data_IF_476997511238
#
_entry.id   IF_476997511238
#
_cell.length_a   1.000
_cell.length_b   1.000
_cell.length_c   1.000
_cell.angle_alpha   90.00
_cell.angle_beta   90.00
_cell.angle_gamma   90.00
#
_symmetry.space_group_name_H-M   'P 1'
#
loop_
_entity.id
_entity.type
_entity.pdbx_description
1 polymer ?
#
# COMPACT_ATOMS: atom_id res chain seq x y z
N UNK A 1 14.75 65.59 -13.33
CA UNK A 1 14.76 64.45 -12.12
C UNK A 1 13.44 64.15 -12.07
N UNK A 2 13.46 62.83 -12.06
CA UNK A 2 11.83 62.10 -11.73
C UNK A 2 12.29 61.44 -10.54
N UNK A 3 11.64 61.60 -9.43
CA UNK A 3 11.59 60.83 -8.27
C UNK A 3 10.58 59.65 -8.76
N UNK A 4 11.29 58.78 -8.45
CA UNK A 4 10.49 57.08 -8.28
C UNK A 4 9.98 57.13 -6.69
N UNK A 5 8.30 57.05 -7.15
CA UNK A 5 7.76 56.21 -6.07
C UNK A 5 8.25 54.25 -5.92
N UNK A 6 8.90 54.39 -4.82
CA UNK A 6 8.51 52.99 -4.60
C UNK A 6 7.25 52.80 -3.82
N UNK A 7 6.42 51.68 -4.51
CA UNK A 7 5.31 51.02 -4.00
C UNK A 7 5.67 50.14 -3.04
N UNK A 8 5.70 49.89 -1.45
CA UNK A 8 5.56 48.72 -0.74
C UNK A 8 4.78 47.80 -1.21
N UNK A 9 4.76 46.61 -1.71
CA UNK A 9 3.84 45.43 -1.70
C UNK A 9 4.37 44.71 -0.37
N UNK A 10 3.32 45.03 0.75
CA UNK A 10 2.76 44.13 1.98
C UNK A 10 2.77 42.85 1.78
N UNK A 11 2.95 42.02 1.74
CA UNK A 11 3.16 40.73 2.08
C UNK A 11 1.84 40.07 2.54
N UNK A 12 1.21 39.18 1.51
CA UNK A 12 0.59 37.88 1.51
C UNK A 12 1.51 36.64 1.37
N UNK A 13 1.93 36.34 2.66
CA UNK A 13 2.35 34.84 2.85
C UNK A 13 1.37 33.72 2.41
N UNK A 14 0.86 33.19 1.59
CA UNK A 14 -0.17 32.51 1.52
C UNK A 14 0.79 31.31 2.01
N UNK A 15 0.63 30.65 3.07
CA UNK A 15 0.85 29.28 3.61
C UNK A 15 0.11 27.94 2.93
N UNK A 16 0.99 27.86 1.35
CA UNK A 16 0.15 26.57 0.95
C UNK A 16 0.64 25.23 1.85
N UNK A 17 -0.54 24.52 2.41
CA UNK A 17 -0.61 23.16 2.88
C UNK A 17 0.32 22.19 1.87
N UNK A 18 1.20 21.97 1.74
CA UNK A 18 1.94 21.12 1.40
C UNK A 18 0.73 19.60 1.68
N UNK A 19 0.19 18.98 0.55
CA UNK A 19 -0.28 17.65 0.96
C UNK A 19 0.62 16.66 1.64
N UNK A 20 1.03 15.98 2.36
CA UNK A 20 1.25 14.76 3.30
C UNK A 20 1.55 13.72 2.10
N UNK A 21 3.13 13.86 1.99
CA UNK A 21 3.35 12.90 0.73
C UNK A 21 3.31 11.42 1.26
N UNK A 22 2.23 10.67 0.88
CA UNK A 22 2.22 8.88 1.28
C UNK A 22 3.36 8.58 1.05
N UNK A 23 4.30 8.18 2.09
CA UNK A 23 5.46 7.38 2.34
C UNK A 23 4.85 6.22 2.47
N UNK A 24 5.51 5.52 1.27
CA UNK A 24 5.63 4.22 0.80
C UNK A 24 6.40 3.28 1.93
N UNK A 25 5.30 2.69 2.39
CA UNK A 25 5.43 2.32 3.65
C UNK A 25 6.32 0.55 3.36
N UNK A 26 7.28 -0.02 3.78
CA UNK A 26 7.09 -1.63 3.94
C UNK A 26 6.41 -2.22 3.66
N UNK A 27 5.09 -2.31 4.41
CA UNK A 27 3.94 -2.67 4.33
C UNK A 27 3.32 -2.82 2.52
N UNK A 28 3.01 -1.51 2.39
CA UNK A 28 2.74 -1.31 0.91
C UNK A 28 3.57 -1.94 -0.45
N UNK A 29 4.67 -1.90 -0.28
CA UNK A 29 5.77 -2.49 -1.20
C UNK A 29 6.03 -3.93 -0.56
N UNK A 30 5.25 -4.90 0.20
CA UNK A 30 5.02 -6.26 0.50
C UNK A 30 3.97 -6.32 0.05
N UNK A 31 3.21 -5.97 -0.29
CA UNK A 31 1.54 -5.77 -0.63
C UNK A 31 1.59 -5.77 -2.35
N UNK A 32 2.47 -4.62 -2.66
CA UNK A 32 2.93 -4.75 -4.81
C UNK A 32 3.42 -6.18 -4.81
N UNK A 33 4.93 -6.58 -4.41
CA UNK A 33 5.15 -7.69 -4.63
C UNK A 33 4.14 -8.97 -4.58
N UNK A 34 3.38 -8.93 -3.49
CA UNK A 34 2.91 -10.14 -3.65
C UNK A 34 1.43 -10.50 -4.71
N UNK A 35 1.18 -8.94 -5.28
CA UNK A 35 -0.05 -8.69 -6.23
C UNK A 35 0.50 -8.63 -7.55
N UNK A 36 2.10 -8.90 -8.11
CA UNK A 36 2.56 -9.05 -8.99
C UNK A 36 2.85 -10.56 -8.79
N UNK A 37 3.14 -10.86 -8.04
CA UNK A 37 3.13 -12.80 -7.90
C UNK A 37 1.78 -13.48 -8.02
N UNK A 38 0.68 -13.21 -7.75
CA UNK A 38 -0.33 -13.60 -8.16
C UNK A 38 -0.88 -13.56 -9.47
N UNK A 39 -0.61 -12.07 -10.44
CA UNK A 39 -0.83 -11.59 -11.70
C UNK A 39 0.36 -12.35 -12.38
N UNK A 40 1.52 -12.82 -11.94
CA UNK A 40 2.16 -13.79 -13.15
C UNK A 40 1.98 -14.82 -13.05
N UNK A 41 1.21 -15.65 -11.69
CA UNK A 41 1.15 -16.75 -11.28
C UNK A 41 -0.29 -17.17 -12.27
N UNK A 42 -1.43 -15.99 -12.16
CA UNK A 42 -2.22 -16.13 -13.51
C UNK A 42 -1.99 -16.38 -15.05
N UNK A 43 -0.88 -15.32 -15.27
CA UNK A 43 -0.16 -15.11 -16.64
C UNK A 43 0.07 -16.60 -17.00
N UNK A 44 0.99 -17.44 -16.08
CA UNK A 44 1.54 -18.40 -16.35
C UNK A 44 0.62 -19.42 -16.09
N UNK A 45 -0.41 -19.31 -15.82
CA UNK A 45 -1.66 -20.58 -15.70
C UNK A 45 -1.27 -21.52 -14.59
N UNK A 46 -0.58 -21.21 -13.79
CA UNK A 46 0.17 -22.15 -12.13
C UNK A 46 -0.91 -21.38 -11.24
N UNK A 47 -2.09 -20.88 -11.21
CA UNK A 47 -3.20 -20.11 -10.47
C UNK A 47 -4.36 -20.10 -10.64
N UNK A 48 -5.13 -20.81 -10.42
CA UNK A 48 -6.76 -20.83 -11.11
C UNK A 48 -7.35 -19.53 -10.76
N UNK A 49 -8.15 -19.03 -11.44
CA UNK A 49 -9.18 -18.24 -10.87
C UNK A 49 -9.71 -18.46 -9.58
N UNK A 50 -10.10 -19.62 -9.31
CA UNK A 50 -10.57 -19.75 -7.86
C UNK A 50 -9.78 -19.12 -7.05
N UNK A 51 -8.65 -19.41 -6.98
CA UNK A 51 -7.41 -19.20 -5.97
C UNK A 51 -6.91 -17.70 -5.90
N UNK A 52 -7.10 -17.42 -7.36
CA UNK A 52 -6.83 -16.13 -7.47
C UNK A 52 -7.66 -14.75 -6.70
N UNK A 53 -8.81 -15.42 -7.14
CA UNK A 53 -10.13 -14.49 -5.80
C UNK A 53 -10.14 -15.00 -4.36
N UNK A 54 -9.23 -16.34 -3.95
CA UNK A 54 -9.17 -16.66 -2.62
C UNK A 54 -7.98 -15.34 -1.82
N UNK A 55 -6.86 -15.66 -2.88
CA UNK A 55 -5.81 -14.64 -2.54
C UNK A 55 -5.96 -12.77 -2.81
N UNK A 56 -6.85 -12.99 -3.25
CA UNK A 56 -7.26 -11.26 -3.79
C UNK A 56 -7.72 -11.16 -1.93
N UNK A 57 -8.94 -11.76 -1.56
CA UNK A 57 -9.93 -11.45 -0.36
C UNK A 57 -8.35 -11.89 0.81
N UNK A 58 -7.80 -12.09 0.94
CA UNK A 58 -6.61 -12.17 1.62
C UNK A 58 -5.84 -10.94 1.74
N UNK A 59 -5.32 -10.20 0.47
CA UNK A 59 -4.61 -9.24 0.41
C UNK A 59 -5.45 -8.07 0.85
N UNK A 60 -6.89 -7.92 0.41
CA UNK A 60 -7.95 -6.68 0.86
C UNK A 60 -8.21 -6.76 2.30
N UNK A 61 -7.76 -8.11 2.57
CA UNK A 61 -8.25 -7.91 4.18
C UNK A 61 -6.97 -7.52 5.21
N UNK A 62 -5.76 -7.78 4.54
CA UNK A 62 -4.77 -7.01 5.04
C UNK A 62 -4.49 -5.77 4.91
N UNK A 63 -4.88 -5.09 3.83
CA UNK A 63 -5.55 -3.71 3.68
C UNK A 63 -6.28 -3.08 4.38
N UNK A 64 -7.23 -3.86 4.34
CA UNK A 64 -8.21 -3.24 5.47
C UNK A 64 -7.88 -2.96 7.23
N UNK A 65 -6.84 -4.15 7.70
CA UNK A 65 -6.36 -4.12 8.85
C UNK A 65 -5.36 -2.56 8.97
N UNK A 66 -5.09 -2.86 8.26
CA UNK A 66 -3.76 -1.97 7.74
C UNK A 66 -4.38 -0.07 7.82
N UNK A 67 -5.39 -0.25 6.96
CA UNK A 67 -6.63 1.08 7.05
C UNK A 67 -6.74 1.54 8.36
N UNK A 68 -7.40 0.56 8.78
CA UNK A 68 -8.14 0.76 10.60
C UNK A 68 -6.70 0.94 11.36
N UNK A 69 -5.57 0.15 11.32
CA UNK A 69 -4.81 0.78 12.23
C UNK A 69 -3.85 2.04 12.34
N UNK A 70 -3.96 2.66 10.50
CA UNK A 70 -3.44 4.06 10.53
C UNK A 70 -4.71 4.94 11.03
N UNK A 71 -6.08 5.04 10.77
CA UNK A 71 -6.92 5.16 10.90
C UNK A 71 -6.87 5.30 12.82
N UNK A 72 -7.05 4.65 13.66
CA UNK A 72 -6.98 4.88 14.63
C UNK A 72 -5.43 5.40 15.71
N UNK A 73 -4.40 5.44 14.64
CA UNK A 73 -3.12 5.79 15.18
C UNK A 73 -3.01 6.98 14.16
N UNK A 74 -3.48 7.78 13.41
CA UNK A 74 -2.94 9.40 13.23
C UNK A 74 -2.51 9.22 11.76
N UNK A 75 -2.75 8.20 11.16
CA UNK A 75 -1.66 7.99 9.79
C UNK A 75 -0.82 6.94 10.15
N UNK A 76 -0.43 6.88 11.43
CA UNK A 76 0.73 6.02 11.79
C UNK A 76 0.38 4.26 11.58
N UNK A 77 1.36 3.35 11.70
CA UNK A 77 0.83 2.09 12.01
C UNK A 77 1.95 1.83 13.72
N UNK A 78 1.42 1.73 14.68
CA UNK A 78 2.01 1.36 16.01
C UNK A 78 2.53 -0.22 16.12
N UNK A 79 3.25 -0.29 16.45
CA UNK A 79 4.40 -1.22 16.67
C UNK A 79 3.77 -2.76 16.89
N UNK A 80 2.16 -3.32 17.40
CA UNK A 80 1.84 -4.48 17.35
C UNK A 80 0.94 -4.68 16.35
N UNK A 81 0.22 -3.39 15.34
CA UNK A 81 -0.61 -3.30 14.72
C UNK A 81 0.52 -3.65 13.66
N UNK A 82 1.70 -3.10 13.49
CA UNK A 82 2.81 -3.85 12.56
C UNK A 82 3.16 -4.94 12.60
N UNK A 83 3.49 -5.48 13.62
CA UNK A 83 3.51 -7.12 13.96
C UNK A 83 2.45 -8.07 13.04
N UNK A 84 1.09 -7.31 13.88
CA UNK A 84 0.07 -8.08 13.07
C UNK A 84 -0.11 -8.55 11.54
N UNK A 85 -0.11 -6.68 11.11
CA UNK A 85 0.03 -6.92 9.92
C UNK A 85 1.07 -7.75 9.26
N UNK A 86 2.47 -8.02 9.69
CA UNK A 86 3.73 -8.83 9.00
C UNK A 86 3.22 -10.50 9.13
N UNK A 87 2.75 -11.02 10.47
CA UNK A 87 2.24 -12.21 10.45
C UNK A 87 1.26 -12.42 9.59
N UNK A 88 0.12 -11.74 9.14
CA UNK A 88 -1.13 -11.47 8.03
C UNK A 88 -0.29 -11.42 6.85
N UNK A 89 0.55 -10.89 6.40
CA UNK A 89 1.19 -10.64 5.07
C UNK A 89 2.32 -12.27 5.10
N UNK A 90 2.91 -12.68 5.66
CA UNK A 90 3.47 -13.63 6.03
C UNK A 90 2.42 -15.23 5.49
N UNK A 91 1.68 -14.61 6.19
CA UNK A 91 0.69 -16.15 5.66
C UNK A 91 0.15 -15.67 4.23
N UNK A 92 -0.22 -14.60 3.90
CA UNK A 92 -0.85 -14.83 2.44
C UNK A 92 0.61 -15.27 1.19
N UNK A 93 2.06 -14.76 1.90
CA UNK A 93 3.02 -15.32 0.99
C UNK A 93 2.70 -16.84 1.23
N UNK A 94 2.57 -17.60 2.39
CA UNK A 94 2.57 -18.99 2.13
C UNK A 94 1.56 -19.37 0.99
N UNK A 95 0.33 -19.01 0.94
CA UNK A 95 -0.66 -19.16 0.21
C UNK A 95 -0.44 -18.75 -1.13
N UNK A 96 0.41 -17.98 -1.43
CA UNK A 96 1.05 -17.38 -2.78
C UNK A 96 1.54 -18.70 -2.93
N UNK A 97 2.54 -19.00 -2.89
CA UNK A 97 3.80 -19.97 -2.74
C UNK A 97 3.02 -21.59 -3.22
N UNK A 98 1.88 -21.75 -2.01
CA UNK A 98 1.36 -22.52 -2.45
C UNK A 98 0.48 -22.76 -3.64
N UNK A 99 -0.54 -21.76 -3.89
CA UNK A 99 -0.93 -21.75 -5.53
C UNK A 99 0.12 -21.39 -6.59
N UNK A 100 1.24 -21.05 -6.45
CA UNK A 100 1.86 -20.97 -7.49
C UNK A 100 3.03 -22.56 -7.94
N UNK A 101 2.87 -23.60 -6.59
CA UNK A 101 3.47 -25.06 -6.79
C UNK A 101 2.34 -25.97 -6.84
N UNK A 102 1.41 -25.62 -6.98
CA UNK A 102 0.00 -26.18 -7.52
C UNK A 102 0.20 -26.46 -8.46
N UNK A 103 0.66 -27.58 -9.10
CA UNK A 103 0.26 -28.20 -10.81
C UNK A 103 -1.23 -28.48 -11.06
N UNK A 104 -1.59 -27.54 -11.49
CA UNK A 104 -2.91 -27.62 -11.83
C UNK A 104 -3.04 -27.87 -13.24
N UNK A 105 -3.11 -29.32 -13.23
CA UNK A 105 -3.30 -30.01 -14.77
C UNK A 105 -4.70 -29.54 -14.93
N UNK A 106 -5.16 -29.00 -15.70
CA UNK A 106 -6.11 -28.95 -16.31
C UNK A 106 -6.67 -30.05 -16.98
#
# INVERSE_FOLDING_TARGET
>A
MRKTLILALTGLLVATSLPAMAQTTRSDARQWRQHERIERGIHHGRITPREAHRLARQQHRIERVERRARYYNNGHIDPRSAHRIERMQDRANRHIVRANRNHHRW
#
